data_IF_642659268742
#
_entry.id   IF_642659268742
#
_cell.length_a   1.000
_cell.length_b   1.000
_cell.length_c   1.000
_cell.angle_alpha   90.00
_cell.angle_beta   90.00
_cell.angle_gamma   90.00
#
_symmetry.space_group_name_H-M   'P 1'
#
loop_
_entity.id
_entity.type
_entity.pdbx_description
1 polymer ?
#
# COMPACT_ATOMS: atom_id res chain seq x y z
N UNK A 1 16.73 -20.69 14.24
CA UNK A 1 16.82 -19.45 14.96
C UNK A 1 15.82 -18.52 15.44
N UNK A 2 15.81 -17.39 16.71
CA UNK A 2 14.59 -17.27 17.38
C UNK A 2 14.61 -15.68 16.66
N UNK A 3 13.82 -15.32 16.04
CA UNK A 3 13.76 -13.85 15.72
C UNK A 3 12.13 -13.23 16.00
N UNK A 4 11.82 -11.80 15.96
CA UNK A 4 10.87 -10.85 16.18
C UNK A 4 10.53 -10.18 15.49
N UNK A 5 9.48 -10.04 14.58
CA UNK A 5 9.39 -9.37 13.45
C UNK A 5 7.87 -8.41 14.36
N UNK A 6 7.60 -7.18 14.02
CA UNK A 6 6.45 -6.09 14.46
C UNK A 6 6.16 -5.87 13.29
N UNK A 7 4.94 -5.32 13.26
CA UNK A 7 4.14 -5.02 11.91
C UNK A 7 2.88 -3.98 12.51
N UNK A 8 2.83 -2.81 12.47
CA UNK A 8 1.81 -2.02 12.38
C UNK A 8 1.14 -1.72 11.19
N UNK A 9 -0.55 -1.17 11.40
CA UNK A 9 -1.82 -0.70 10.80
C UNK A 9 -2.56 -0.20 11.45
N UNK A 10 -3.02 0.87 10.56
CA UNK A 10 -4.01 2.12 11.09
C UNK A 10 -5.52 2.35 10.27
N UNK A 11 -6.24 2.65 11.35
CA UNK A 11 -7.72 2.64 10.40
C UNK A 11 -7.61 3.78 9.24
N UNK A 12 -9.47 4.17 8.65
CA UNK A 12 -9.07 4.97 7.85
C UNK A 12 -9.38 6.67 8.39
N UNK A 13 -9.49 6.28 9.83
CA UNK A 13 -9.53 7.71 10.17
C UNK A 13 -8.44 8.66 10.49
N UNK A 14 -7.23 8.01 10.54
CA UNK A 14 -5.82 8.05 10.85
C UNK A 14 -5.52 9.50 9.82
N UNK A 15 -4.96 10.47 10.67
CA UNK A 15 -4.76 12.05 9.36
C UNK A 15 -4.02 11.36 8.62
N UNK A 16 -3.09 10.76 8.74
CA UNK A 16 -2.16 9.97 7.22
C UNK A 16 -3.31 9.61 6.25
N UNK A 17 -3.68 8.72 6.93
CA UNK A 17 -4.51 7.72 5.59
C UNK A 17 -5.86 8.66 5.44
N UNK A 18 -5.93 9.18 5.95
CA UNK A 18 -7.02 10.26 5.48
C UNK A 18 -6.53 11.06 4.13
N UNK A 19 -5.15 11.65 4.36
CA UNK A 19 -4.35 12.05 3.28
C UNK A 19 -4.62 11.46 2.04
N UNK A 20 -4.17 9.78 2.12
CA UNK A 20 -4.10 9.09 1.16
C UNK A 20 -5.22 8.70 0.55
N UNK A 21 -6.47 8.61 1.57
CA UNK A 21 -7.52 8.06 0.48
C UNK A 21 -8.00 9.55 0.15
N UNK A 22 -7.93 10.68 0.27
CA UNK A 22 -8.45 12.31 -0.44
C UNK A 22 -7.36 12.29 -1.77
N UNK A 23 -6.60 11.85 -1.79
CA UNK A 23 -5.20 11.67 -3.28
C UNK A 23 -5.81 10.60 -4.16
N UNK A 24 -5.60 9.40 -3.36
CA UNK A 24 -6.35 8.05 -4.64
C UNK A 24 -8.09 8.41 -5.00
N UNK A 25 -9.13 9.19 -3.96
CA UNK A 25 -10.07 9.30 -4.89
C UNK A 25 -10.20 10.70 -6.11
N UNK A 26 -9.11 11.53 -5.49
CA UNK A 26 -9.27 12.33 -6.38
C UNK A 26 -8.38 11.72 -7.98
N UNK A 27 -7.26 11.04 -7.57
CA UNK A 27 -6.74 10.23 -8.48
C UNK A 27 -7.64 9.10 -9.17
N UNK A 28 -8.62 8.92 -8.78
CA UNK A 28 -9.93 7.73 -9.21
C UNK A 28 -11.14 8.67 -9.65
N UNK A 29 -11.22 9.37 -9.23
CA UNK A 29 -12.00 10.40 -10.22
C UNK A 29 -11.45 10.71 -11.32
N UNK A 30 -10.36 11.25 -11.57
CA UNK A 30 -10.07 11.96 -12.65
C UNK A 30 -9.71 10.27 -13.95
N UNK A 31 -9.53 9.36 -13.54
CA UNK A 31 -9.40 8.28 -14.46
C UNK A 31 -10.75 7.62 -15.27
N UNK A 32 -11.67 8.38 -14.08
CA UNK A 32 -12.85 7.50 -14.53
C UNK A 32 -13.38 8.29 -15.77
N UNK A 33 -12.80 9.47 -16.08
CA UNK A 33 -13.41 9.94 -17.08
C UNK A 33 -12.52 10.18 -18.01
N UNK A 34 -10.94 10.19 -17.65
CA UNK A 34 -9.84 10.24 -19.06
C UNK A 34 -8.75 9.05 -17.98
N UNK A 35 -8.55 8.28 -18.72
CA UNK A 35 -7.94 6.94 -18.85
C UNK A 35 -6.73 7.30 -18.43
N UNK A 36 -6.56 8.66 -19.52
CA UNK A 36 -4.83 8.65 -19.46
C UNK A 36 -4.22 9.90 -18.71
N UNK A 37 -5.20 10.32 -17.51
CA UNK A 37 -4.96 10.95 -16.37
C UNK A 37 -3.53 11.10 -15.95
N UNK A 38 -2.98 12.28 -16.03
CA UNK A 38 -1.45 12.56 -15.06
C UNK A 38 -1.95 13.31 -13.98
N UNK A 39 -1.23 11.91 -12.73
CA UNK A 39 -1.99 12.78 -11.40
C UNK A 39 -0.52 12.32 -10.50
N UNK A 40 -0.21 13.30 -9.84
CA UNK A 40 0.54 13.55 -8.33
C UNK A 40 -0.09 14.38 -7.72
N UNK A 41 -1.07 14.03 -6.65
CA UNK A 41 -1.35 14.52 -5.83
C UNK A 41 -1.26 14.49 -4.25
N UNK A 42 -0.94 15.62 -3.70
CA UNK A 42 -0.65 15.69 -2.49
C UNK A 42 -1.53 15.89 -1.27
N UNK A 43 -1.74 15.72 -0.13
CA UNK A 43 -2.72 16.23 0.90
C UNK A 43 -1.89 16.30 2.25
N UNK A 44 -2.02 17.62 2.57
CA UNK A 44 -1.61 17.90 4.12
C UNK A 44 -3.53 17.94 4.75
N UNK A 45 -3.46 17.99 6.18
CA UNK A 45 -4.71 17.84 6.69
C UNK A 45 -4.04 17.90 8.27
N UNK A 46 -4.90 18.96 8.63
CA UNK A 46 -4.10 19.30 10.15
C UNK A 46 -5.77 20.05 10.96
N UNK A 47 -5.71 20.47 12.01
CA UNK A 47 -6.71 20.72 12.40
C UNK A 47 -7.69 21.94 11.79
N UNK A 48 -8.47 21.62 11.15
CA UNK A 48 -9.29 22.62 10.45
C UNK A 48 -9.18 23.37 9.71
N UNK A 49 -8.06 22.14 8.84
CA UNK A 49 -7.71 22.85 7.57
C UNK A 49 -7.11 21.55 6.72
N UNK A 50 -7.55 21.78 5.49
CA UNK A 50 -6.96 20.58 4.47
C UNK A 50 -6.11 21.41 3.51
N UNK A 51 -4.86 20.91 3.17
CA UNK A 51 -4.53 21.32 1.55
C UNK A 51 -4.40 20.29 0.78
N UNK A 52 -5.29 20.39 -0.67
CA UNK A 52 -4.29 19.71 -1.71
C UNK A 52 -3.63 20.64 -2.59
N UNK A 53 -2.83 19.69 -2.91
CA UNK A 53 -1.32 20.52 -3.78
C UNK A 53 -1.17 19.10 -5.30
N UNK A 54 -0.50 19.81 -5.70
CA UNK A 54 -0.14 19.05 -7.09
C UNK A 54 -0.23 19.01 -8.12
N UNK A 55 0.11 17.98 -9.52
CA UNK A 55 -0.12 18.62 -10.70
C UNK A 55 -1.38 17.36 -11.13
N UNK A 56 -2.12 17.79 -11.96
CA UNK A 56 -3.24 17.12 -12.68
C UNK A 56 -3.35 17.90 -14.06
N UNK A 57 -2.98 16.72 -14.93
CA UNK A 57 -3.03 17.18 -16.50
C UNK A 57 -3.96 16.21 -16.98
N UNK A 58 -5.37 16.43 -16.93
CA UNK A 58 -6.75 15.60 -17.71
C UNK A 58 -8.06 16.49 -18.31
N UNK A 59 -8.46 15.15 -19.05
CA UNK A 59 -9.83 16.18 -19.61
C UNK A 59 -11.02 16.70 -18.51
N UNK A 60 -10.55 15.93 -17.52
CA UNK A 60 -11.50 16.05 -16.45
C UNK A 60 -11.20 16.93 -15.34
N UNK A 61 -11.83 18.23 -14.80
CA UNK A 61 -11.32 18.57 -13.98
C UNK A 61 -12.16 18.39 -12.53
N UNK A 62 -11.54 17.63 -11.44
CA UNK A 62 -12.40 16.73 -10.32
C UNK A 62 -12.79 18.33 -9.59
N UNK A 63 -13.82 17.47 -8.75
CA UNK A 63 -14.67 18.49 -8.03
C UNK A 63 -13.85 18.77 -6.57
N UNK A 64 -12.48 19.02 -6.34
CA UNK A 64 -11.54 18.61 -5.20
C UNK A 64 -12.49 18.70 -3.83
N UNK A 65 -12.99 19.60 -4.00
CA UNK A 65 -13.81 19.95 -2.01
C UNK A 65 -14.66 18.68 -2.06
N UNK A 66 -15.23 18.51 -2.82
CA UNK A 66 -16.73 17.90 -2.60
C UNK A 66 -16.17 16.20 -2.70
N UNK A 67 -15.12 16.17 -3.19
CA UNK A 67 -14.64 14.36 -3.02
C UNK A 67 -13.72 15.06 -1.69
N UNK A 68 -12.82 15.59 -1.18
CA UNK A 68 -12.70 15.95 0.28
C UNK A 68 -13.38 15.84 1.28
N UNK A 69 -15.35 16.14 1.10
CA UNK A 69 -16.11 16.39 2.36
C UNK A 69 -16.78 14.76 1.90
N UNK A 70 -16.70 14.45 0.95
CA UNK A 70 -16.90 12.70 0.72
C UNK A 70 -15.91 11.50 1.36
N UNK A 71 -14.54 11.97 1.11
CA UNK A 71 -13.68 11.61 1.97
C UNK A 71 -13.85 11.25 3.58
N UNK A 72 -14.05 12.52 4.03
CA UNK A 72 -14.22 12.95 5.38
C UNK A 72 -15.44 12.29 5.84
N UNK A 73 -16.19 12.62 5.45
CA UNK A 73 -17.83 11.89 6.02
C UNK A 73 -17.80 10.10 6.08
N UNK A 74 -16.99 9.65 5.11
CA UNK A 74 -17.08 8.34 4.97
C UNK A 74 -16.14 8.17 6.00
N UNK A 75 -14.98 8.44 6.13
CA UNK A 75 -14.20 7.92 7.37
C UNK A 75 -15.03 8.70 8.75
N UNK A 76 -15.61 9.19 9.09
CA UNK A 76 -16.43 9.64 10.19
C UNK A 76 -16.31 10.89 10.64
N UNK A 77 -15.93 12.09 9.92
CA UNK A 77 -15.63 13.42 10.16
C UNK A 77 -16.39 14.06 9.80
N UNK A 78 -16.75 15.28 10.38
CA UNK A 78 -17.87 16.16 9.99
C UNK A 78 -16.92 17.36 8.97
N UNK A 79 -17.32 17.04 7.83
CA UNK A 79 -16.62 18.21 7.14
C UNK A 79 -16.81 19.76 7.15
N UNK A 80 -17.97 20.24 7.79
CA UNK A 80 -18.45 21.55 7.84
C UNK A 80 -17.33 22.23 8.96
N UNK A 81 -16.85 23.05 8.42
CA UNK A 81 -16.29 24.47 9.03
C UNK A 81 -14.56 23.74 8.91
N UNK A 82 -14.28 23.17 8.01
CA UNK A 82 -12.70 22.78 7.36
C UNK A 82 -12.95 23.70 6.31
N UNK A 83 -11.71 24.60 6.21
CA UNK A 83 -11.18 25.37 5.74
C UNK A 83 -10.26 24.26 4.65
N UNK A 84 -10.62 24.62 2.94
CA UNK A 84 -10.09 23.69 2.19
C UNK A 84 -9.20 24.94 0.91
N UNK A 85 -7.97 24.47 0.80
CA UNK A 85 -7.55 25.09 -0.71
C UNK A 85 -7.07 24.27 -1.12
N UNK A 86 -7.14 23.94 -2.73
CA UNK A 86 -6.78 23.44 -3.72
C UNK A 86 -5.47 23.91 -4.32
N UNK A 87 -4.28 23.83 -4.75
CA UNK A 87 -3.02 24.27 -5.02
C UNK A 87 -2.29 23.62 -6.45
N UNK A 88 -3.42 23.36 -7.54
CA UNK A 88 -3.61 22.26 -8.95
C UNK A 88 -2.44 23.16 -10.07
N UNK A 89 -1.54 22.52 -10.21
CA UNK A 89 -0.78 23.13 -11.23
C UNK A 89 -1.04 21.96 -13.07
N UNK A 90 -1.02 22.10 -13.96
CA UNK A 90 -0.74 21.45 -14.94
C UNK A 90 1.09 20.97 -14.78
N UNK A 91 1.36 19.27 -15.43
CA UNK A 91 2.50 19.26 -15.25
C UNK A 91 3.47 19.84 -15.90
N UNK A 92 4.65 19.75 -15.75
CA UNK A 92 5.68 20.53 -16.27
C UNK A 92 5.94 19.88 -17.84
N UNK A 93 6.19 20.58 -18.81
CA UNK A 93 6.05 20.32 -19.91
C UNK A 93 7.67 19.54 -20.70
N UNK A 94 8.22 19.73 -19.42
CA UNK A 94 9.85 19.08 -19.68
C UNK A 94 9.68 17.87 -19.12
N UNK A 95 9.28 17.67 -17.90
CA UNK A 95 8.66 16.13 -17.33
C UNK A 95 7.95 15.46 -18.23
N UNK A 96 6.41 16.19 -18.46
CA UNK A 96 5.70 15.34 -19.80
C UNK A 96 6.24 14.71 -21.19
N UNK A 97 7.52 15.34 -21.36
CA UNK A 97 8.23 15.03 -22.81
C UNK A 97 8.92 13.97 -22.64
N UNK A 98 9.84 13.83 -21.34
CA UNK A 98 10.53 12.96 -20.85
C UNK A 98 10.23 11.75 -20.90
N UNK A 99 8.61 11.78 -20.17
CA UNK A 99 7.87 10.65 -19.89
C UNK A 99 7.36 9.83 -21.23
N UNK A 100 6.77 11.15 -21.99
CA UNK A 100 6.05 10.65 -23.02
C UNK A 100 7.13 9.91 -24.63
N UNK A 101 8.27 10.83 -24.30
CA UNK A 101 9.15 10.16 -24.92
C UNK A 101 11.04 9.67 -24.42
N UNK A 102 10.49 7.80 -24.19
CA UNK A 102 11.75 7.35 -23.91
C UNK A 102 13.06 8.07 -24.02
N UNK A 103 14.21 7.55 -23.65
CA UNK A 103 15.57 7.79 -24.18
C UNK A 103 15.82 6.56 -25.37
N UNK A 104 15.33 5.66 -25.37
CA UNK A 104 15.26 4.31 -26.51
C UNK A 104 14.47 5.11 -27.72
N UNK A 105 13.56 5.83 -27.50
CA UNK A 105 12.69 6.50 -28.74
C UNK A 105 13.38 7.80 -29.37
N UNK A 106 13.99 8.28 -27.97
CA UNK A 106 14.88 9.50 -28.93
C UNK A 106 16.12 9.42 -29.45
N UNK A 107 16.56 8.81 -29.13
CA UNK A 107 17.61 8.11 -29.71
C UNK A 107 17.30 6.91 -31.34
N UNK A 108 16.57 6.85 -31.43
CA UNK A 108 15.63 6.02 -32.67
C UNK A 108 15.85 4.95 -32.89
N UNK A 109 16.23 4.32 -31.36
CA UNK A 109 16.13 2.64 -31.39
C UNK A 109 15.28 1.65 -31.38
N UNK A 110 13.96 2.47 -31.37
CA UNK A 110 12.59 1.57 -30.98
C UNK A 110 11.61 2.92 -32.05
N UNK A 111 10.56 2.20 -32.10
CA UNK A 111 9.31 2.21 -33.17
C UNK A 111 8.49 2.88 -31.75
N UNK A 112 7.58 3.86 -32.15
CA UNK A 112 6.28 4.63 -31.39
C UNK A 112 5.69 3.07 -31.37
N UNK A 113 5.40 2.19 -31.84
CA UNK A 113 4.22 1.35 -31.02
C UNK A 113 5.20 0.14 -30.19
N UNK A 114 6.14 0.19 -29.82
CA UNK A 114 6.51 -0.51 -29.25
C UNK A 114 6.68 -0.08 -27.62
N UNK A 115 6.55 -1.44 -26.68
CA UNK A 115 6.25 -0.78 -25.33
C UNK A 115 7.58 -0.30 -24.74
N UNK A 116 8.61 0.10 -25.39
CA UNK A 116 10.03 0.98 -25.01
C UNK A 116 9.50 2.58 -25.17
N UNK A 117 8.47 2.67 -25.92
CA UNK A 117 8.23 4.17 -26.16
C UNK A 117 7.97 5.38 -25.03
N UNK A 118 7.71 4.85 -24.33
CA UNK A 118 7.37 5.53 -22.90
C UNK A 118 8.44 5.87 -22.00
N UNK A 119 8.80 7.01 -21.25
CA UNK A 119 10.10 6.08 -20.64
C UNK A 119 9.57 6.48 -18.16
N UNK A 120 10.00 6.07 -17.41
CA UNK A 120 9.61 5.81 -16.71
C UNK A 120 9.73 7.64 -15.98
N UNK A 121 8.63 8.20 -15.35
CA UNK A 121 7.94 9.51 -15.20
C UNK A 121 9.14 9.63 -13.87
N UNK A 122 10.03 8.68 -13.08
CA UNK A 122 11.07 9.21 -12.17
C UNK A 122 12.21 8.34 -12.01
N UNK A 123 13.02 7.93 -11.03
CA UNK A 123 14.23 7.74 -10.89
C UNK A 123 13.90 6.92 -9.31
N UNK A 124 14.24 5.94 -9.11
CA UNK A 124 14.10 5.43 -7.73
C UNK A 124 14.19 3.39 -7.72
N UNK A 125 13.72 3.14 -6.56
CA UNK A 125 14.15 1.65 -6.25
C UNK A 125 13.05 1.28 -5.71
N UNK A 126 11.99 0.47 -6.38
CA UNK A 126 11.06 0.00 -5.93
C UNK A 126 11.02 -1.89 -5.64
N UNK A 127 10.38 -2.50 -4.55
CA UNK A 127 10.15 -3.50 -3.57
C UNK A 127 9.57 -4.19 -3.93
N UNK A 128 9.30 -5.75 -4.29
CA UNK A 128 8.23 -5.99 -3.82
C UNK A 128 8.70 -7.14 -3.30
N UNK A 129 7.80 -7.83 -2.28
CA UNK A 129 7.69 -8.93 -1.03
C UNK A 129 7.11 -10.16 -1.51
N UNK A 130 6.75 -11.51 -1.35
CA UNK A 130 6.30 -12.52 -0.70
C UNK A 130 6.70 -13.49 0.01
N UNK A 131 6.18 -14.13 0.94
CA UNK A 131 6.26 -14.91 1.55
C UNK A 131 4.74 -16.45 2.24
N UNK A 132 5.58 -17.53 2.29
CA UNK A 132 4.66 -18.55 2.58
C UNK A 132 4.06 -18.83 4.50
N UNK A 133 3.83 -17.43 4.73
CA UNK A 133 3.39 -17.42 5.79
C UNK A 133 1.89 -17.56 6.36
N UNK A 134 1.70 -16.65 4.79
CA UNK A 134 -0.14 -16.66 5.27
C UNK A 134 -0.46 -17.25 3.88
N UNK A 135 -1.63 -17.54 3.43
CA UNK A 135 -2.10 -18.02 2.61
C UNK A 135 -2.53 -16.66 1.06
N UNK A 136 -2.38 -15.81 1.46
CA UNK A 136 -2.16 -14.18 1.13
C UNK A 136 -0.96 -14.17 0.73
N UNK A 137 -0.02 -14.66 0.92
CA UNK A 137 1.49 -14.90 0.43
C UNK A 137 2.41 -13.36 1.19
N UNK A 138 1.66 -13.35 2.31
CA UNK A 138 2.03 -11.67 2.88
C UNK A 138 2.47 -12.04 4.47
N UNK A 139 3.77 -11.79 4.91
CA UNK A 139 4.38 -11.71 6.37
C UNK A 139 3.03 -11.48 7.57
N UNK A 140 3.23 -13.16 8.33
CA UNK A 140 2.54 -12.57 9.38
C UNK A 140 1.79 -11.56 10.27
N UNK A 141 2.30 -10.54 10.83
CA UNK A 141 2.43 -9.47 11.62
C UNK A 141 1.66 -8.60 10.70
N UNK A 142 1.65 -8.72 9.18
CA UNK A 142 1.31 -7.63 8.57
C UNK A 142 -0.02 -7.81 8.17
N UNK A 143 -0.46 -9.20 7.86
CA UNK A 143 -1.96 -9.95 7.81
C UNK A 143 -2.42 -9.34 9.39
N UNK A 144 -1.99 -10.02 10.40
CA UNK A 144 -2.70 -9.63 11.32
C UNK A 144 -3.37 -7.95 11.96
N UNK A 145 -2.00 -6.89 11.79
CA UNK A 145 -2.44 -5.58 11.77
C UNK A 145 -3.57 -5.15 11.00
N UNK A 146 -3.48 -5.58 9.91
CA UNK A 146 -4.36 -5.05 8.86
C UNK A 146 -5.60 -5.69 9.35
N UNK A 147 -5.58 -6.63 9.73
CA UNK A 147 -6.98 -7.53 10.04
C UNK A 147 -7.64 -6.72 11.11
N UNK A 148 -6.81 -6.47 12.12
CA UNK A 148 -7.25 -5.84 13.60
C UNK A 148 -7.96 -4.61 13.36
N UNK A 149 -7.50 -3.80 12.20
CA UNK A 149 -7.89 -2.27 12.18
C UNK A 149 -8.81 -2.18 11.09
N UNK A 150 -8.96 -3.54 10.08
CA UNK A 150 -10.09 -3.40 9.38
C UNK A 150 -11.50 -4.04 10.43
N UNK A 151 -11.66 -4.59 11.20
CA UNK A 151 -11.95 -5.46 12.17
C UNK A 151 -12.82 -4.32 13.33
N UNK A 152 -11.98 -2.75 13.37
CA UNK A 152 -12.31 -1.87 14.59
C UNK A 152 -12.77 -0.87 13.67
N UNK A 153 -12.59 -0.58 12.25
CA UNK A 153 -13.50 0.05 11.12
C UNK A 153 -14.38 -0.44 10.87
N UNK A 154 -14.59 -1.61 10.88
CA UNK A 154 -16.00 -2.43 10.67
C UNK A 154 -16.93 -2.48 12.07
N UNK A 155 -16.70 -2.37 12.45
CA UNK A 155 -16.91 -2.47 14.37
C UNK A 155 -17.65 -1.01 14.34
N UNK A 156 -16.86 0.12 14.33
CA UNK A 156 -17.39 1.56 14.26
C UNK A 156 -18.51 1.68 13.27
N UNK A 157 -18.36 1.59 12.37
CA UNK A 157 -19.54 1.71 11.14
C UNK A 157 -20.72 0.85 10.70
N UNK A 158 -21.01 -0.11 11.65
CA UNK A 158 -22.02 -0.91 11.77
C UNK A 158 -22.65 -0.98 13.08
N UNK A 159 -21.96 -0.02 14.01
CA UNK A 159 -22.43 0.50 15.39
C UNK A 159 -22.16 -1.14 16.48
N UNK A 160 -21.53 -1.93 15.88
CA UNK A 160 -21.09 -2.98 16.37
C UNK A 160 -20.18 -2.94 18.25
N UNK A 161 -19.47 -1.58 17.67
CA UNK A 161 -19.17 -1.30 19.51
C UNK A 161 -19.65 0.25 19.42
N UNK A 162 -20.05 0.36 20.00
CA UNK A 162 -20.93 1.97 20.24
C UNK A 162 -19.83 2.41 20.84
N UNK A 163 -19.76 3.78 20.35
CA UNK A 163 -18.92 4.92 21.05
C UNK A 163 -17.25 4.73 20.97
N UNK A 164 -16.80 4.17 20.01
CA UNK A 164 -15.39 4.21 19.16
C UNK A 164 -15.51 5.15 17.84
N UNK A 165 -14.44 6.02 17.85
CA UNK A 165 -14.31 7.29 16.89
C UNK A 165 -12.94 6.70 15.83
N UNK A 166 -13.53 7.39 14.73
CA UNK A 166 -12.20 6.72 13.66
C UNK A 166 -10.74 7.11 13.69
N UNK A 167 -10.47 7.41 14.10
CA UNK A 167 -9.01 7.39 14.45
C UNK A 167 -8.35 6.05 15.45
N UNK A 168 -7.19 5.15 14.93
CA UNK A 168 -7.46 3.63 15.43
C UNK A 168 -5.22 3.16 14.67
N UNK A 169 -5.03 2.77 15.69
CA UNK A 169 -3.99 1.93 15.42
C UNK A 169 -3.63 0.75 15.96
N UNK A 170 -3.42 -0.75 15.13
CA UNK A 170 -2.94 -1.25 15.92
C UNK A 170 -1.44 -2.09 15.21
N UNK A 171 -0.45 -2.68 16.19
CA UNK A 171 0.56 -2.71 16.32
C UNK A 171 0.73 -4.55 16.47
N UNK A 172 1.69 -5.38 16.20
CA UNK A 172 1.61 -6.90 16.29
C UNK A 172 2.74 -7.29 15.70
N UNK A 173 3.63 -8.24 17.12
CA UNK A 173 4.80 -8.55 17.36
C UNK A 173 4.51 -9.99 17.34
N UNK A 174 5.34 -10.95 16.24
CA UNK A 174 5.38 -12.36 15.94
C UNK A 174 6.35 -12.80 16.17
N UNK A 175 7.08 -13.78 16.62
CA UNK A 175 7.53 -14.69 17.11
C UNK A 175 7.97 -15.77 16.18
N UNK A 176 9.19 -16.07 15.89
CA UNK A 176 9.40 -16.49 14.07
C UNK A 176 10.70 -17.57 14.94
N UNK A 177 10.64 -18.97 14.59
CA UNK A 177 11.62 -19.98 14.71
C UNK A 177 11.66 -20.56 13.37
N UNK A 178 13.39 -20.77 13.20
CA UNK A 178 13.71 -21.30 11.92
C UNK A 178 13.12 -20.72 10.34
N UNK A 179 12.94 -19.17 10.34
CA UNK A 179 11.62 -18.19 9.18
C UNK A 179 10.35 -18.40 9.10
N UNK A 180 9.79 -19.52 10.78
CA UNK A 180 8.39 -19.82 10.90
C UNK A 180 7.84 -18.92 11.59
N UNK A 181 6.56 -18.44 11.31
CA UNK A 181 5.99 -17.81 12.54
C UNK A 181 4.96 -18.38 13.56
N UNK A 182 5.52 -18.59 14.61
CA UNK A 182 5.35 -19.81 15.70
C UNK A 182 4.63 -19.00 16.65
N UNK A 183 4.25 -18.00 17.38
CA UNK A 183 3.60 -17.53 18.56
C UNK A 183 3.33 -16.14 17.94
N UNK A 184 2.06 -15.42 18.60
CA UNK A 184 1.80 -14.33 19.13
C UNK A 184 2.57 -13.84 20.14
N UNK A 185 3.30 -12.67 20.38
CA UNK A 185 4.23 -12.02 21.63
C UNK A 185 3.50 -10.85 21.87
N UNK A 186 2.98 -10.16 21.11
CA UNK A 186 2.27 -8.65 21.84
C UNK A 186 1.25 -7.97 20.78
N UNK A 187 0.33 -7.69 21.15
CA UNK A 187 -0.53 -7.12 20.64
C UNK A 187 -0.73 -5.52 20.83
N UNK A 188 -0.93 -4.84 20.52
CA UNK A 188 -1.17 -2.96 20.71
C UNK A 188 -2.31 -2.56 20.06
N UNK A 189 -3.42 -1.79 20.44
CA UNK A 189 -4.45 -1.16 19.91
C UNK A 189 -4.42 -0.41 20.47
N UNK A 190 -4.45 0.74 19.63
CA UNK A 190 -4.90 2.40 20.25
C UNK A 190 -6.26 2.30 19.47
N UNK A 191 -7.52 2.88 19.93
CA UNK A 191 -8.79 3.24 19.40
C UNK A 191 -9.44 4.44 19.89
N UNK A 192 -9.63 5.50 19.61
CA UNK A 192 -9.99 6.95 19.93
C UNK A 192 -11.60 6.43 20.06
N UNK A 193 -12.21 7.30 21.04
CA UNK A 193 -13.31 7.03 22.12
C UNK A 193 -14.16 7.80 22.15
N UNK A 194 -15.08 7.99 22.48
CA UNK A 194 -16.31 8.89 22.78
C UNK A 194 -15.51 9.15 24.62
N UNK A 195 -16.17 10.22 25.25
CA UNK A 195 -15.39 10.61 26.56
C UNK A 195 -16.06 10.18 27.43
N UNK A 196 -17.57 9.55 27.74
CA UNK A 196 -18.49 9.06 27.95
C UNK A 196 -18.11 7.11 28.43
N UNK A 197 -17.48 6.96 27.36
CA UNK A 197 -16.97 5.48 27.09
C UNK A 197 -16.25 4.93 28.20
N UNK A 198 -16.24 4.18 28.89
CA UNK A 198 -15.81 3.31 29.84
C UNK A 198 -14.68 2.45 29.04
N UNK A 199 -13.17 3.05 29.80
CA UNK A 199 -12.29 1.97 29.50
C UNK A 199 -11.95 0.50 29.22
N UNK A 200 -12.79 0.33 30.48
CA UNK A 200 -12.99 -1.28 30.66
C UNK A 200 -14.28 -2.17 29.75
N UNK A 201 -15.17 -1.41 29.87
CA UNK A 201 -15.72 -1.91 28.61
C UNK A 201 -14.99 -1.52 27.40
N UNK A 202 -14.40 -0.67 26.73
CA UNK A 202 -13.74 -0.50 25.66
C UNK A 202 -12.79 -1.57 24.96
N UNK A 203 -12.05 -2.02 26.14
CA UNK A 203 -11.37 -3.22 26.36
C UNK A 203 -12.02 -4.77 26.06
N UNK A 204 -12.66 -4.93 27.01
CA UNK A 204 -13.66 -5.62 26.85
C UNK A 204 -13.78 -6.01 25.49
N UNK A 205 -14.70 -5.08 24.88
CA UNK A 205 -14.98 -5.03 23.64
C UNK A 205 -14.51 -5.49 22.37
N UNK A 206 -13.03 -4.43 22.54
CA UNK A 206 -12.15 -4.60 21.55
C UNK A 206 -11.70 -6.42 21.36
N UNK A 207 -11.43 -6.86 22.70
CA UNK A 207 -10.53 -8.31 23.18
C UNK A 207 -11.61 -8.84 22.59
N UNK A 208 -13.34 -8.89 22.72
CA UNK A 208 -14.40 -10.45 21.93
C UNK A 208 -14.39 -9.99 20.56
N UNK A 209 -14.67 -8.46 19.94
CA UNK A 209 -14.94 -8.45 19.03
C UNK A 209 -14.41 -7.87 17.80
N UNK A 210 -13.22 -7.53 18.31
CA UNK A 210 -11.95 -7.04 17.13
C UNK A 210 -10.72 -7.87 16.86
N UNK A 211 -10.20 -8.55 18.37
CA UNK A 211 -9.16 -9.06 18.25
C UNK A 211 -9.16 -11.14 18.12
N UNK A 212 -10.41 -11.21 18.61
CA UNK A 212 -11.08 -12.56 18.29
C UNK A 212 -10.87 -13.05 17.18
N UNK A 213 -11.57 -12.30 16.48
CA UNK A 213 -11.87 -12.62 14.69
C UNK A 213 -10.68 -12.30 14.32
N UNK A 214 -10.07 -11.49 14.02
CA UNK A 214 -8.69 -10.95 13.55
C UNK A 214 -7.67 -11.92 13.42
N UNK A 215 -7.39 -12.76 15.05
CA UNK A 215 -6.49 -13.13 15.43
C UNK A 215 -6.54 -14.73 15.44
N UNK A 216 -7.47 -15.10 14.40
CA UNK A 216 -7.51 -16.90 14.14
C UNK A 216 -7.00 -17.60 13.65
N UNK A 217 -6.24 -16.84 13.13
CA UNK A 217 -4.88 -17.45 12.11
C UNK A 217 -3.50 -17.80 13.03
N UNK A 218 -3.36 -17.11 13.90
CA UNK A 218 -2.21 -16.92 14.93
C UNK A 218 -2.75 -16.26 16.32
N UNK A 219 -3.54 -17.22 16.89
CA UNK A 219 -4.72 -17.15 18.55
C UNK A 219 -3.41 -17.15 19.80
N UNK A 220 -4.06 -15.60 20.22
CA UNK A 220 -3.06 -15.46 21.46
C UNK A 220 -2.97 -16.85 22.80
N UNK A 221 -2.07 -16.59 22.85
CA UNK A 221 -1.44 -17.84 24.06
C UNK A 221 -1.67 -16.94 25.65
N UNK A 222 -1.18 -17.42 26.46
CA UNK A 222 -1.28 -17.28 28.45
C UNK A 222 0.37 -16.01 27.77
N UNK A 223 1.23 -16.44 27.57
CA UNK A 223 2.08 -15.62 27.37
C UNK A 223 2.25 -14.38 26.54
N UNK A 224 0.96 -14.35 25.17
CA UNK A 224 0.74 -12.97 24.76
C UNK A 224 -0.08 -11.88 25.34
N UNK A 225 1.20 -10.86 25.37
CA UNK A 225 0.98 -9.48 26.14
C UNK A 225 -0.08 -8.63 24.55
N UNK A 226 -1.38 -8.43 25.67
CA UNK A 226 -2.68 -7.47 24.85
C UNK A 226 -2.41 -5.90 25.74
N UNK A 227 -2.24 -5.05 24.86
CA UNK A 227 -2.19 -3.63 25.33
C UNK A 227 -3.48 -3.39 24.39
N UNK A 228 -4.34 -2.61 25.29
CA UNK A 228 -5.26 -1.67 24.27
C UNK A 228 -5.47 -0.63 25.38
N UNK A 229 -5.29 0.63 24.70
CA UNK A 229 -5.38 2.06 24.95
C UNK A 229 -4.07 2.04 26.21
N UNK A 230 -3.03 1.59 26.06
CA UNK A 230 -1.72 1.85 27.30
C UNK A 230 -1.77 2.91 27.92
N UNK A 231 -1.91 3.81 26.93
CA UNK A 231 -2.30 5.73 27.57
C UNK A 231 -3.24 6.01 28.05
N UNK A 232 -4.31 5.04 28.36
CA UNK A 232 -5.33 5.46 29.22
C UNK A 232 -6.53 6.08 28.14
N UNK A 233 -6.58 7.32 28.37
CA UNK A 233 -8.05 8.05 27.39
C UNK A 233 -7.35 8.16 26.11
N UNK A 234 -8.19 8.42 25.45
CA UNK A 234 -7.93 8.71 23.40
C UNK A 234 -8.81 9.34 23.22
N UNK A 235 -9.59 10.62 23.49
CA UNK A 235 -10.71 10.98 23.43
C UNK A 235 -10.81 12.09 21.93
N UNK A 236 -9.28 13.14 21.81
CA UNK A 236 -8.82 13.67 21.34
C UNK A 236 -8.68 13.07 20.30
N UNK A 237 -8.09 12.82 18.90
CA UNK A 237 -7.67 11.95 18.20
C UNK A 237 -8.28 12.70 16.46
N UNK A 238 -7.44 11.98 15.35
CA UNK A 238 -7.49 12.46 14.33
C UNK A 238 -7.17 14.05 14.03
N UNK A 239 -7.79 14.37 13.31
CA UNK A 239 -6.98 15.57 12.39
C UNK A 239 -7.06 16.73 14.13
N UNK A 240 -8.03 16.61 14.92
CA UNK A 240 -7.84 17.35 15.85
C UNK A 240 -6.86 17.49 16.78
N UNK A 241 -6.38 16.00 16.82
CA UNK A 241 -4.79 15.66 18.01
C UNK A 241 -3.31 15.68 17.15
N UNK A 242 -3.57 15.54 15.79
CA UNK A 242 -2.16 15.41 15.38
C UNK A 242 -2.60 15.63 13.27
N UNK A 243 -1.44 16.12 12.53
CA UNK A 243 -1.20 16.46 11.32
C UNK A 243 -1.16 15.46 10.58
N UNK A 244 -2.17 15.11 9.36
CA UNK A 244 -1.67 14.04 8.22
C UNK A 244 -0.98 14.35 7.15
N UNK A 245 -0.30 13.96 6.47
CA UNK A 245 0.01 13.92 5.18
C UNK A 245 0.11 12.26 4.20
N UNK A 246 0.05 12.78 3.01
CA UNK A 246 -0.40 11.69 2.13
C UNK A 246 1.34 11.07 2.36
N UNK A 247 1.06 9.56 2.19
CA UNK A 247 2.98 8.69 1.63
C UNK A 247 3.83 8.99 3.03
N UNK A 248 3.04 9.02 4.25
CA UNK A 248 3.75 9.02 5.51
C UNK A 248 3.35 7.59 6.56
N UNK A 249 3.04 6.83 5.62
CA UNK A 249 2.58 5.60 6.23
C UNK A 249 3.50 4.10 5.35
N UNK A 250 4.30 4.34 4.62
CA UNK A 250 4.88 3.53 3.71
C UNK A 250 5.06 1.78 4.29
N UNK A 251 5.19 2.08 5.73
CA UNK A 251 5.74 0.74 5.98
C UNK A 251 4.06 -0.26 6.53
N UNK A 252 3.30 0.74 6.74
CA UNK A 252 1.68 0.02 6.83
C UNK A 252 0.93 0.24 5.40
N UNK A 253 1.98 0.69 4.07
CA UNK A 253 1.17 0.03 2.63
C UNK A 253 1.77 -0.76 2.73
N UNK A 254 3.03 -1.47 2.66
CA UNK A 254 3.83 -2.50 2.00
C UNK A 254 3.87 -3.85 3.08
N UNK A 255 5.22 -3.71 4.20
CA UNK A 255 5.30 -5.39 4.27
C UNK A 255 6.10 -4.85 5.81
N UNK A 256 5.54 -4.31 6.89
CA UNK A 256 5.97 -3.51 7.87
C UNK A 256 7.40 -3.64 8.56
N UNK A 257 8.21 -3.47 7.42
CA UNK A 257 9.70 -2.95 7.60
C UNK A 257 10.30 -4.70 8.14
N UNK A 258 9.77 -5.80 7.46
CA UNK A 258 10.20 -6.99 6.99
C UNK A 258 11.52 -6.92 5.89
N UNK A 259 11.26 -6.28 4.94
CA UNK A 259 12.03 -5.92 3.84
C UNK A 259 11.85 -4.44 3.82
N UNK A 260 13.44 -3.73 2.96
CA UNK A 260 13.87 -2.70 2.66
C UNK A 260 12.33 -1.64 2.15
N UNK A 261 12.46 -0.38 1.92
CA UNK A 261 11.39 0.54 1.24
C UNK A 261 12.60 1.25 0.24
N UNK A 262 12.09 1.29 -0.78
CA UNK A 262 12.85 2.24 -1.75
C UNK A 262 12.68 3.94 -1.52
N UNK A 263 11.33 4.04 -0.91
CA UNK A 263 10.81 5.38 -0.60
C UNK A 263 9.62 5.99 -1.00
N UNK A 264 9.12 5.78 -1.93
CA UNK A 264 8.17 5.95 -2.97
C UNK A 264 7.14 5.90 -2.57
N UNK A 265 5.95 6.93 -2.16
CA UNK A 265 4.56 6.64 -1.55
C UNK A 265 4.23 6.71 -3.42
N UNK A 266 3.02 5.72 -2.67
CA UNK A 266 2.30 5.49 -3.51
C UNK A 266 0.71 6.47 -3.88
N UNK A 267 0.04 6.48 -2.46
CA UNK A 267 -1.50 7.42 -2.87
C UNK A 267 -1.04 8.44 -3.58
N UNK A 268 -1.82 8.99 -4.48
CA UNK A 268 -1.97 10.28 -5.27
C UNK A 268 -1.21 10.22 -6.96
N UNK A 269 -0.50 8.94 -7.09
CA UNK A 269 -0.18 8.62 -8.01
C UNK A 269 -0.51 8.17 -9.08
N UNK A 270 -0.29 8.32 -10.66
CA UNK A 270 -1.00 7.50 -11.71
C UNK A 270 -0.07 6.21 -11.55
N UNK A 271 -0.20 5.36 -12.98
CA UNK A 271 0.43 4.18 -13.48
C UNK A 271 1.83 4.35 -14.10
N UNK A 272 1.76 6.19 -14.62
CA UNK A 272 3.09 6.55 -14.96
C UNK A 272 4.39 7.02 -14.21
N UNK A 273 3.71 7.21 -12.46
CA UNK A 273 5.15 7.00 -11.28
C UNK A 273 5.52 5.34 -11.28
N UNK A 274 6.75 5.41 -11.65
CA UNK A 274 7.12 3.87 -10.98
C UNK A 274 7.26 3.38 -9.95
N UNK A 275 7.19 4.86 -8.86
CA UNK A 275 6.58 4.47 -7.33
C UNK A 275 6.12 3.44 -7.05
N UNK A 276 5.06 3.88 -8.03
CA UNK A 276 3.62 3.27 -7.68
C UNK A 276 3.43 1.45 -8.55
N UNK A 277 3.51 1.97 -9.48
CA UNK A 277 3.43 0.68 -11.05
C UNK A 277 4.52 -0.08 -10.64
N UNK A 278 5.67 0.61 -10.16
CA UNK A 278 6.52 -0.63 -9.95
C UNK A 278 6.80 -1.47 -9.05
N UNK A 279 6.67 -1.27 -7.89
CA UNK A 279 6.20 -1.64 -6.61
C UNK A 279 5.10 -2.64 -6.72
N UNK A 280 4.02 -2.11 -7.82
CA UNK A 280 3.12 -3.21 -7.50
C UNK A 280 3.62 -4.47 -8.54
N UNK A 281 4.53 -4.27 -9.48
CA UNK A 281 4.99 -5.09 -10.37
C UNK A 281 5.94 -5.93 -9.55
N UNK A 282 6.94 -5.08 -8.93
CA UNK A 282 7.75 -6.06 -7.87
C UNK A 282 7.00 -6.98 -7.30
N UNK A 283 5.85 -6.67 -6.56
CA UNK A 283 5.01 -7.82 -5.96
C UNK A 283 4.20 -8.77 -6.36
N UNK A 284 3.98 -8.37 -7.94
CA UNK A 284 3.25 -9.49 -8.54
C UNK A 284 4.54 -10.50 -8.94
N UNK A 285 5.48 -10.37 -9.48
CA UNK A 285 6.86 -10.80 -9.58
C UNK A 285 7.14 -11.92 -8.48
N UNK A 286 7.18 -11.08 -6.94
CA UNK A 286 7.53 -11.75 -6.07
C UNK A 286 6.27 -12.75 -5.66
N UNK A 287 5.25 -12.51 -5.88
CA UNK A 287 4.25 -13.42 -5.46
C UNK A 287 3.96 -14.20 -6.27
N UNK A 288 4.52 -14.24 -7.77
CA UNK A 288 4.12 -15.32 -8.74
C UNK A 288 5.53 -16.75 -8.33
N UNK A 289 6.91 -15.94 -7.45
CA UNK A 289 8.02 -16.61 -7.26
C UNK A 289 7.15 -18.00 -6.41
N UNK A 290 6.87 -17.33 -5.57
CA UNK A 290 6.64 -18.23 -3.76
C UNK A 290 5.30 -19.22 -4.71
N UNK A 291 4.01 -18.67 -5.22
CA UNK A 291 2.89 -19.64 -5.63
C UNK A 291 3.70 -20.61 -6.67
N UNK A 292 4.64 -20.31 -7.52
CA UNK A 292 5.84 -21.12 -8.05
C UNK A 292 6.11 -22.41 -7.64
N UNK A 293 6.08 -21.98 -6.40
CA UNK A 293 6.83 -22.89 -5.55
C UNK A 293 8.45 -23.09 -5.17
N UNK A 294 9.31 -21.61 -6.30
CA UNK A 294 10.46 -21.42 -6.65
C UNK A 294 11.63 -21.06 -5.33
N UNK A 295 10.56 -20.37 -4.33
CA UNK A 295 11.04 -20.40 -3.12
C UNK A 295 10.09 -19.91 -1.98
N UNK A 296 10.14 -19.95 -0.44
CA UNK A 296 9.54 -19.32 0.34
C UNK A 296 9.10 -18.20 0.38
N UNK A 297 10.72 -17.87 0.41
CA UNK A 297 10.27 -16.03 0.44
C UNK A 297 11.10 -15.17 -0.53
N UNK A 298 10.36 -14.41 -1.43
CA UNK A 298 10.99 -13.62 -2.48
C UNK A 298 10.84 -12.07 -2.45
N UNK A 299 12.32 -11.34 -2.02
CA UNK A 299 12.13 -10.04 -2.92
C UNK A 299 12.29 -9.54 -4.06
N UNK A 300 11.99 -9.26 -4.90
CA UNK A 300 12.30 -8.76 -5.81
C UNK A 300 12.56 -6.93 -6.03
N UNK A 301 13.53 -6.61 -6.26
CA UNK A 301 13.73 -4.74 -6.46
C UNK A 301 13.97 -4.73 -8.10
N UNK A 302 12.93 -3.74 -8.14
CA UNK A 302 13.47 -3.15 -9.82
C UNK A 302 14.28 -1.41 -9.78
N UNK A 303 14.95 -1.17 -10.20
CA UNK A 303 15.38 0.47 -10.30
C UNK A 303 15.11 0.92 -11.72
N UNK A 304 14.54 1.94 -11.63
CA UNK A 304 14.85 2.71 -12.89
C UNK A 304 15.22 4.17 -12.74
N UNK A 305 15.26 4.71 -13.94
CA UNK A 305 15.96 6.24 -14.07
C UNK A 305 14.82 6.71 -14.93
N UNK A 306 14.94 8.04 -14.66
CA UNK A 306 14.19 8.88 -15.32
C UNK A 306 14.19 9.27 -16.79
N UNK A 307 12.95 8.93 -17.67
CA UNK A 307 13.35 9.28 -18.96
C UNK A 307 13.81 7.57 -19.90
N UNK A 308 14.33 6.49 -18.96
CA UNK A 308 14.32 5.59 -19.35
C UNK A 308 13.48 4.33 -19.22
N UNK A 309 12.92 3.62 -20.60
CA UNK A 309 12.13 2.77 -20.48
C UNK A 309 11.64 1.39 -20.07
N UNK A 310 13.29 0.97 -19.70
CA UNK A 310 13.36 -0.54 -19.04
C UNK A 310 14.08 -0.01 -17.87
N UNK A 311 13.90 -1.35 -16.97
CA UNK A 311 14.64 -0.98 -15.87
C UNK A 311 16.14 -1.00 -15.67
N UNK A 312 17.04 -0.13 -14.76
CA UNK A 312 18.40 -0.27 -15.14
C UNK A 312 18.47 -1.50 -14.18
N UNK A 313 17.72 -1.96 -12.93
CA UNK A 313 17.79 -2.71 -12.43
C UNK A 313 16.91 -3.96 -11.87
N UNK A 314 17.23 -5.33 -11.99
CA UNK A 314 16.27 -6.26 -11.58
C UNK A 314 17.71 -7.05 -10.77
N UNK A 315 16.90 -7.35 -9.57
CA UNK A 315 17.09 -8.36 -8.33
C UNK A 315 16.40 -9.15 -7.39
N UNK A 316 16.65 -10.07 -7.30
CA UNK A 316 16.11 -11.23 -6.67
C UNK A 316 16.85 -11.78 -5.58
N UNK A 317 16.15 -11.51 -4.29
CA UNK A 317 16.62 -11.99 -2.75
C UNK A 317 15.81 -13.12 -2.23
N UNK A 318 15.85 -14.05 -2.39
CA UNK A 318 15.44 -15.42 -1.86
C UNK A 318 15.55 -15.34 -0.51
N UNK A 319 16.58 -15.20 0.31
CA UNK A 319 16.94 -15.29 1.75
C UNK A 319 17.68 -16.99 2.23
N UNK A 320 18.21 -17.27 1.03
CA UNK A 320 18.20 -18.63 0.76
C UNK A 320 17.09 -19.80 0.64
N UNK A 321 15.96 -19.42 0.73
CA UNK A 321 14.90 -20.48 0.74
C UNK A 321 14.76 -20.88 -0.94
N UNK A 322 15.58 -20.12 -1.79
CA UNK A 322 15.57 -20.96 -3.43
C UNK A 322 15.76 -22.60 -3.09
N UNK A 323 14.53 -23.06 -4.12
CA UNK A 323 14.61 -24.29 -4.44
C UNK A 323 15.24 -25.10 -5.05
N UNK A 324 15.37 -24.38 -6.66
CA UNK A 324 15.48 -24.83 -7.76
C UNK A 324 16.92 -24.24 -8.51
N UNK A 325 16.98 -23.16 -8.66
CA UNK A 325 18.27 -22.20 -9.28
C UNK A 325 18.80 -21.43 -8.05
N UNK A 326 20.06 -20.66 -8.58
CA UNK A 326 20.30 -19.76 -7.78
C UNK A 326 19.14 -18.12 -7.93
N UNK A 327 19.88 -16.76 -7.18
CA UNK A 327 18.70 -16.10 -7.22
C UNK A 327 19.30 -14.78 -8.62
N UNK A 328 20.45 -15.24 -9.13
CA UNK A 328 20.52 -14.78 -10.30
C UNK A 328 19.55 -15.27 -11.39
N UNK A 329 19.78 -16.45 -11.15
CA UNK A 329 19.17 -17.27 -12.53
C UNK A 329 17.36 -16.65 -12.53
N UNK A 330 16.51 -16.80 -11.22
CA UNK A 330 15.86 -16.16 -11.20
C UNK A 330 15.68 -14.84 -11.15
N UNK A 331 16.32 -14.10 -11.34
CA UNK A 331 16.43 -12.61 -11.71
C UNK A 331 16.12 -12.55 -13.18
N UNK A 332 17.09 -13.01 -14.15
CA UNK A 332 17.16 -13.24 -15.35
C UNK A 332 16.10 -13.97 -16.37
N UNK A 333 15.18 -14.84 -15.31
CA UNK A 333 13.98 -15.23 -16.04
C UNK A 333 12.33 -14.12 -15.94
N UNK A 334 12.98 -13.27 -15.10
CA UNK A 334 11.94 -12.16 -14.79
C UNK A 334 12.15 -11.72 -16.17
N UNK A 335 12.66 -10.60 -17.16
CA UNK A 335 12.42 -9.96 -18.92
C UNK A 335 11.11 -11.30 -19.30
N UNK A 336 11.99 -12.67 -19.06
CA UNK A 336 11.20 -13.12 -19.88
C UNK A 336 9.96 -13.74 -20.08
N UNK A 337 9.63 -13.09 -18.70
CA UNK A 337 7.85 -13.44 -18.02
C UNK A 337 6.66 -12.46 -18.45
N UNK A 338 7.62 -11.44 -17.45
CA UNK A 338 7.13 -10.33 -17.11
C UNK A 338 7.70 -8.63 -18.12
N UNK A 339 6.55 -7.94 -18.31
CA UNK A 339 6.66 -6.39 -19.39
C UNK A 339 7.11 -5.78 -17.98
N UNK A 340 8.34 -4.89 -17.99
CA UNK A 340 8.94 -4.29 -16.84
C UNK A 340 9.19 -2.56 -17.05
N UNK A 341 8.34 -2.81 -18.52
CA UNK A 341 8.35 -1.05 -18.94
C UNK A 341 7.24 -0.57 -18.34
N UNK A 342 7.13 1.36 -17.73
CA UNK A 342 5.93 1.28 -17.53
C UNK A 342 4.58 1.15 -17.91
N UNK A 343 4.63 1.05 -19.31
CA UNK A 343 3.33 1.17 -19.98
C UNK A 343 3.19 -0.55 -19.76
N UNK A 344 3.99 -1.28 -20.32
CA UNK A 344 3.76 -2.72 -20.09
C UNK A 344 3.32 -3.04 -18.35
N UNK A 345 3.90 -2.22 -17.42
CA UNK A 345 3.20 -2.23 -16.60
C UNK A 345 1.39 -2.31 -16.19
N UNK A 346 1.81 -1.17 -17.10
CA UNK A 346 0.05 -0.64 -16.87
C UNK A 346 -0.68 -1.30 -17.36
N UNK A 347 -0.25 -1.77 -18.73
CA UNK A 347 -1.44 -2.33 -19.41
C UNK A 347 -1.19 -4.23 -18.66
N UNK A 348 -0.14 -4.65 -18.54
CA UNK A 348 -0.55 -5.82 -17.39
C UNK A 348 -1.37 -6.43 -16.37
N UNK A 349 -1.51 -5.04 -15.50
CA UNK A 349 -2.03 -4.88 -14.50
C UNK A 349 -2.86 -4.00 -14.12
N UNK A 350 -3.54 -3.51 -15.75
CA UNK A 350 -5.01 -2.78 -15.68
C UNK A 350 -5.39 -1.89 -14.88
N UNK A 351 -4.21 -0.84 -14.53
CA UNK A 351 -3.65 0.39 -13.67
C UNK A 351 -4.30 1.48 -14.18
N UNK A 352 -4.81 1.81 -15.64
CA UNK A 352 -5.50 2.94 -16.13
C UNK A 352 -7.07 2.69 -15.46
N UNK A 353 -7.81 2.06 -14.48
CA UNK A 353 -8.96 1.90 -13.80
C UNK A 353 -8.72 2.78 -12.43
N UNK A 354 -10.13 3.24 -12.25
CA UNK A 354 -10.12 3.75 -10.94
C UNK A 354 -10.61 2.62 -9.79
N UNK A 355 -9.22 2.31 -9.27
CA UNK A 355 -9.22 1.48 -8.20
C UNK A 355 -8.41 1.70 -6.73
N UNK A 356 -8.12 2.70 -7.22
CA UNK A 356 -6.76 3.42 -6.13
C UNK A 356 -7.32 3.34 -4.76
N UNK A 357 -8.44 4.05 -4.27
CA UNK A 357 -8.89 4.58 -3.03
C UNK A 357 -9.39 3.54 -2.15
N UNK A 358 -9.63 2.60 -3.30
CA UNK A 358 -9.68 0.96 -2.02
C UNK A 358 -8.59 0.30 -1.71
N UNK A 359 -7.15 0.78 -2.67
CA UNK A 359 -6.04 0.18 -2.09
C UNK A 359 -5.66 1.34 -0.76
N UNK A 360 -5.86 2.62 -0.88
CA UNK A 360 -5.01 3.79 0.80
C UNK A 360 -5.32 3.58 1.34
N UNK A 361 -5.77 2.13 1.97
CA UNK A 361 -6.19 1.72 3.53
C UNK A 361 -5.94 0.34 4.20
N UNK A 362 -5.84 -0.10 5.09
CA UNK A 362 -5.63 -2.10 5.35
C UNK A 362 -4.58 -2.20 4.35
N UNK A 363 -3.20 -1.33 3.41
CA UNK A 363 -2.50 -1.95 3.22
C UNK A 363 -2.40 -2.28 1.34
N UNK A 364 -1.40 -1.60 0.80
CA UNK A 364 -2.28 -2.05 -0.77
C UNK A 364 -1.65 -3.63 -0.91
N UNK A 365 -1.45 -4.75 -0.31
CA UNK A 365 -0.66 -6.26 -0.43
C UNK A 365 -1.50 -6.86 0.03
N UNK A 366 -1.28 -7.97 -0.39
CA UNK A 366 -1.94 -9.28 0.20
C UNK A 366 -3.75 -9.13 -0.31
N UNK A 367 -4.82 -8.32 -0.83
CA UNK A 367 -5.93 -8.18 -1.05
C UNK A 367 -6.05 -8.71 -2.22
N UNK A 368 -6.56 -9.89 -2.81
CA UNK A 368 -7.13 -10.91 -3.90
C UNK A 368 -7.79 -9.95 -4.86
N UNK A 369 -8.68 -8.99 -4.48
CA UNK A 369 -9.14 -7.97 -5.60
C UNK A 369 -8.37 -7.37 -6.27
N UNK A 370 -6.92 -6.76 -5.95
CA UNK A 370 -6.52 -6.56 -6.75
C UNK A 370 -5.57 -7.06 -7.75
N UNK A 371 -4.83 -6.58 -9.13
CA UNK A 371 -4.77 -7.48 -10.10
C UNK A 371 -3.25 -7.49 -9.58
N UNK A 372 -2.39 -6.84 -9.08
CA UNK A 372 -0.66 -7.27 -8.46
C UNK A 372 -0.89 -8.49 -7.95
N UNK A 373 -2.13 -8.72 -7.41
CA UNK A 373 -1.92 -10.11 -6.29
C UNK A 373 -2.79 -11.46 -7.09
N UNK A 374 -2.70 -11.47 -8.46
CA UNK A 374 -2.47 -12.67 -9.46
C UNK A 374 -1.79 -13.63 -9.11
N UNK A 375 -1.55 -14.93 -9.15
CA UNK A 375 -0.85 -16.12 -9.55
C UNK A 375 -0.50 -16.62 -10.79
N UNK A 376 -1.23 -15.62 -11.88
CA UNK A 376 -1.71 -16.41 -13.48
C UNK A 376 -0.36 -16.76 -13.86
N UNK A 377 0.67 -16.35 -13.48
CA UNK A 377 2.23 -16.53 -14.57
C UNK A 377 3.00 -17.03 -13.41
N UNK A 378 2.48 -17.80 -12.69
CA UNK A 378 3.17 -18.91 -11.51
C UNK A 378 4.00 -20.21 -12.47
N UNK A 379 3.08 -20.94 -13.35
CA UNK A 379 3.30 -22.20 -14.14
C UNK A 379 4.66 -21.22 -15.02
N UNK A 380 3.74 -20.38 -16.08
CA UNK A 380 5.16 -19.81 -17.25
C UNK A 380 6.07 -19.66 -16.27
N UNK A 381 6.48 -19.01 -15.55
CA UNK A 381 7.46 -18.84 -14.77
C UNK A 381 8.10 -19.87 -13.95
N UNK A 382 7.73 -20.94 -13.51
CA UNK A 382 8.77 -21.93 -13.75
C UNK A 382 8.92 -23.09 -14.58
N UNK A 383 8.31 -23.53 -15.41
CA UNK A 383 8.42 -23.10 -16.90
C UNK A 383 9.90 -22.79 -17.40
N UNK A 384 9.76 -21.44 -17.18
CA UNK A 384 10.81 -20.57 -17.56
C UNK A 384 12.11 -20.90 -17.27
N UNK A 385 12.28 -21.45 -15.29
CA UNK A 385 13.83 -21.68 -14.92
C UNK A 385 14.10 -23.08 -14.96
N UNK A 386 13.03 -24.37 -15.22
CA UNK A 386 13.19 -25.45 -15.13
C UNK A 386 14.13 -25.74 -16.53
#
# INVERSE_FOLDING_TARGET
>A
MKRFYTAESVTEGHPDKLCDLIADSILDACLKEDENSKVACEVLATKGNIIVAGEITSRYEPQVFEIVRKVLESAGYEADGIHMDALIHKQSPDIAGAVERSRERRTGTVSVQSGLANGAGDQGIMVGYACDDTPQLMPMPVVLANRIVRELSASRRSGYIMGILPDGKAQVTVKYEDDRPVRLDTVVVSCQHEKEKSLRKLEHEIREKVLRPALRMLPPDEDTKILINPSGRFVCGGLDADTGLTGRKLMVDTYGGLVPHGGGAFSGKDCSKVDRSGAYMARYIAKNMVAAGLASRCQVSLAYAIGVAQPVMVQVDTFGTGKICADDCLAAAIPLVFGLTPSQICDTLHLKRPIYRQSAVFGHFGRKEFPWEKTDKAEQLRDTVL
#
